data_IF_311898347479
#
_entry.id   IF_311898347479
#
_cell.length_a   1.000
_cell.length_b   1.000
_cell.length_c   1.000
_cell.angle_alpha   90.00
_cell.angle_beta   90.00
_cell.angle_gamma   90.00
#
_symmetry.space_group_name_H-M   'P 1'
#
loop_
_entity.id
_entity.type
_entity.pdbx_description
1 polymer ?
#
# COMPACT_ATOMS: atom_id res chain seq x y z
N UNK A 1 -0.60 -23.70 -14.34
CA UNK A 1 1.01 -22.55 -13.61
C UNK A 1 1.57 -23.09 -12.49
N UNK A 2 2.50 -23.16 -12.17
CA UNK A 2 3.31 -23.67 -10.78
C UNK A 2 2.96 -22.77 -9.78
N UNK A 3 2.50 -22.44 -8.90
CA UNK A 3 2.73 -21.29 -7.39
C UNK A 3 3.92 -21.44 -7.19
N UNK A 4 5.01 -22.33 -7.73
CA UNK A 4 6.43 -21.58 -7.45
C UNK A 4 6.78 -20.50 -8.41
N UNK A 5 6.24 -20.10 -9.89
CA UNK A 5 6.91 -19.16 -10.10
C UNK A 5 5.70 -18.08 -10.22
N UNK A 6 4.55 -18.26 -9.40
CA UNK A 6 3.79 -16.45 -8.70
C UNK A 6 4.91 -16.54 -7.42
N UNK A 7 5.10 -17.38 -6.56
CA UNK A 7 6.35 -16.64 -5.31
C UNK A 7 7.16 -16.30 -6.00
N UNK A 8 7.82 -16.61 -7.21
CA UNK A 8 9.21 -16.03 -7.70
C UNK A 8 8.87 -14.70 -7.85
N UNK A 9 7.49 -14.46 -8.72
CA UNK A 9 7.56 -12.78 -9.22
C UNK A 9 7.32 -11.81 -7.74
N UNK A 10 6.35 -12.52 -6.79
CA UNK A 10 6.58 -11.47 -5.24
C UNK A 10 7.41 -11.54 -4.41
N UNK A 11 8.39 -12.52 -4.47
CA UNK A 11 10.30 -12.69 -4.18
C UNK A 11 10.64 -11.37 -4.69
N UNK A 12 10.44 -11.61 -6.56
CA UNK A 12 11.41 -10.57 -6.96
C UNK A 12 11.19 -9.03 -5.91
N UNK A 13 9.67 -8.87 -6.42
CA UNK A 13 8.95 -7.75 -6.04
C UNK A 13 9.64 -7.05 -4.50
N UNK A 14 9.69 -8.33 -3.35
CA UNK A 14 9.63 -8.09 -2.45
C UNK A 14 11.51 -7.68 -2.07
N UNK A 15 12.55 -8.03 -3.07
CA UNK A 15 13.51 -7.65 -3.23
C UNK A 15 13.98 -6.60 -3.96
N UNK A 16 13.05 -5.95 -4.55
CA UNK A 16 13.38 -4.65 -5.27
C UNK A 16 12.63 -3.35 -4.34
N UNK A 17 11.59 -3.83 -3.80
CA UNK A 17 11.10 -3.11 -2.37
C UNK A 17 11.95 -2.59 -1.50
N UNK A 18 12.62 -3.61 -1.03
CA UNK A 18 13.87 -3.57 -0.28
C UNK A 18 14.72 -2.34 -0.67
N UNK A 19 15.25 -2.37 -2.13
CA UNK A 19 16.16 -1.90 -2.46
C UNK A 19 15.55 -0.11 -2.41
N UNK A 20 14.14 0.36 -2.97
CA UNK A 20 13.88 0.87 -2.70
C UNK A 20 13.58 1.78 -1.90
N UNK A 21 13.37 1.00 -0.59
CA UNK A 21 13.34 1.42 1.28
C UNK A 21 14.28 1.87 1.23
N UNK A 22 15.27 1.63 0.90
CA UNK A 22 16.92 2.19 1.06
C UNK A 22 17.03 3.44 0.22
N UNK A 23 16.96 3.70 -0.99
CA UNK A 23 16.81 4.45 -1.87
C UNK A 23 16.35 5.74 -1.21
N UNK A 24 15.03 5.36 -1.02
CA UNK A 24 14.33 6.63 -0.03
C UNK A 24 14.23 7.22 0.74
N UNK A 25 15.36 6.05 1.64
CA UNK A 25 15.57 6.62 3.19
C UNK A 25 16.77 7.78 2.79
N UNK A 26 17.42 6.90 2.29
CA UNK A 26 18.97 7.86 1.39
C UNK A 26 18.60 9.25 1.21
N UNK A 27 17.50 9.03 0.00
CA UNK A 27 17.05 10.73 -0.58
C UNK A 27 16.79 11.57 0.26
N UNK A 28 15.55 10.93 1.05
CA UNK A 28 15.34 11.65 2.23
C UNK A 28 15.81 12.68 3.28
N UNK A 29 17.25 11.79 3.68
CA UNK A 29 18.37 12.38 4.87
C UNK A 29 19.06 13.48 3.66
N UNK A 30 19.15 13.27 2.34
CA UNK A 30 19.94 13.79 1.63
C UNK A 30 19.24 14.93 1.52
N UNK A 31 17.43 15.38 1.16
CA UNK A 31 17.10 16.15 1.13
C UNK A 31 17.04 17.30 2.43
N UNK A 32 16.96 16.65 3.79
CA UNK A 32 17.23 17.92 4.56
C UNK A 32 18.38 17.90 4.77
N UNK A 33 19.42 17.09 4.39
CA UNK A 33 20.46 17.93 4.12
C UNK A 33 20.71 19.19 3.12
N UNK A 34 20.67 18.89 1.99
CA UNK A 34 20.40 19.75 0.86
C UNK A 34 19.77 20.59 0.96
N UNK A 35 18.77 21.03 1.89
CA UNK A 35 18.45 22.49 2.39
C UNK A 35 19.16 23.27 2.81
N UNK A 36 20.54 23.04 3.32
CA UNK A 36 21.51 23.74 3.91
C UNK A 36 22.19 24.04 2.70
N UNK A 37 22.37 23.50 1.74
CA UNK A 37 23.78 23.54 0.28
C UNK A 37 22.84 23.15 -0.61
N UNK A 38 22.92 24.14 -1.60
CA UNK A 38 22.62 24.03 -3.12
C UNK A 38 22.75 22.64 -3.61
N UNK A 39 23.94 22.40 -3.94
CA UNK A 39 24.32 21.00 -4.33
C UNK A 39 23.62 19.88 -3.84
N UNK A 40 23.18 19.97 -2.37
CA UNK A 40 22.18 19.07 -2.11
C UNK A 40 20.72 18.56 -3.02
N UNK A 41 20.43 20.18 -3.59
CA UNK A 41 19.23 19.64 -4.32
C UNK A 41 19.41 19.21 -5.50
N UNK A 42 20.44 19.29 -6.08
CA UNK A 42 20.69 18.53 -7.78
C UNK A 42 20.65 17.39 -7.24
N UNK A 43 21.62 16.28 -5.92
CA UNK A 43 21.38 15.27 -5.79
C UNK A 43 20.35 14.96 -5.25
N UNK A 44 19.65 15.45 -4.40
CA UNK A 44 17.66 15.10 -4.33
C UNK A 44 16.96 15.09 -5.54
N UNK A 45 17.46 15.93 -6.76
CA UNK A 45 16.58 15.43 -8.32
C UNK A 45 17.28 14.10 -8.56
N UNK A 46 18.51 13.88 -8.99
CA UNK A 46 19.15 13.02 -9.25
C UNK A 46 18.54 11.48 -8.80
N UNK A 47 18.71 11.48 -7.42
CA UNK A 47 18.36 10.69 -6.63
C UNK A 47 16.38 10.35 -6.78
N UNK A 48 15.66 10.98 -6.94
CA UNK A 48 14.53 11.10 -7.25
C UNK A 48 14.39 10.36 -8.69
N UNK A 49 14.94 10.72 -9.74
CA UNK A 49 15.27 10.04 -10.88
C UNK A 49 15.70 8.55 -10.66
N UNK A 50 16.49 8.11 -10.14
CA UNK A 50 16.91 6.65 -9.89
C UNK A 50 15.90 5.95 -9.23
N UNK A 51 14.92 6.61 -8.32
CA UNK A 51 14.08 6.09 -7.57
C UNK A 51 12.74 5.58 -8.16
N UNK A 52 12.15 6.64 -9.42
CA UNK A 52 11.42 6.41 -10.13
C UNK A 52 11.45 5.22 -11.34
N UNK A 53 13.29 4.91 -11.56
CA UNK A 53 12.90 3.79 -12.93
C UNK A 53 13.31 2.84 -12.03
N UNK A 54 13.53 2.49 -10.61
CA UNK A 54 13.64 1.08 -10.30
C UNK A 54 12.38 1.18 -9.81
N UNK A 55 11.25 1.82 -9.50
CA UNK A 55 9.93 1.66 -9.62
C UNK A 55 9.10 1.34 -10.89
N UNK A 56 9.70 1.65 -11.82
CA UNK A 56 9.40 0.99 -12.97
C UNK A 56 9.83 -0.52 -13.57
N UNK A 57 10.94 -0.86 -13.07
CA UNK A 57 11.37 -2.37 -12.83
C UNK A 57 10.52 -3.33 -11.95
N UNK A 58 10.59 -2.20 -10.82
CA UNK A 58 9.39 -3.11 -9.44
C UNK A 58 7.73 -3.87 -10.19
N UNK A 59 6.84 -2.46 -11.02
CA UNK A 59 6.19 -3.08 -11.73
C UNK A 59 5.81 -4.38 -12.17
N UNK A 60 7.19 -4.15 -13.25
CA UNK A 60 7.18 -5.31 -14.10
C UNK A 60 6.41 -6.91 -13.72
N UNK A 61 6.85 -7.34 -12.33
CA UNK A 61 6.79 -8.18 -11.43
C UNK A 61 5.36 -8.40 -10.99
N UNK A 62 4.92 -7.46 -10.44
CA UNK A 62 3.46 -7.11 -10.24
C UNK A 62 2.46 -7.73 -11.32
N UNK A 63 2.82 -6.94 -12.70
CA UNK A 63 2.01 -7.14 -13.96
C UNK A 63 2.41 -8.96 -14.16
N UNK A 64 3.28 -9.03 -13.95
CA UNK A 64 3.21 -10.70 -14.17
C UNK A 64 2.27 -11.47 -13.29
N UNK A 65 2.64 -11.61 -12.16
CA UNK A 65 1.91 -12.27 -10.92
C UNK A 65 0.05 -12.02 -11.37
N UNK A 66 -0.38 -10.58 -11.50
CA UNK A 66 -1.65 -10.11 -11.73
C UNK A 66 -1.80 -11.26 -13.01
N UNK A 67 -1.24 -11.36 -14.12
CA UNK A 67 -1.83 -12.32 -14.93
C UNK A 67 -1.42 -13.40 -14.83
N UNK A 68 -0.79 -14.30 -13.55
CA UNK A 68 -1.18 -15.82 -13.18
C UNK A 68 -2.21 -15.81 -12.33
N UNK A 69 -2.76 -14.81 -11.74
CA UNK A 69 -3.72 -15.01 -10.81
C UNK A 69 -5.21 -14.38 -11.72
N UNK A 70 -6.04 -15.14 -12.18
CA UNK A 70 -7.00 -14.96 -12.70
C UNK A 70 -6.84 -13.54 -13.05
N UNK A 71 -6.47 -12.75 -13.91
CA UNK A 71 -6.56 -11.40 -14.44
C UNK A 71 -7.00 -10.42 -13.05
N UNK A 72 -6.48 -10.52 -12.18
CA UNK A 72 -6.89 -9.52 -11.02
C UNK A 72 -6.62 -8.21 -10.83
N UNK A 73 -7.79 -7.83 -11.04
CA UNK A 73 -7.86 -6.23 -11.89
C UNK A 73 -7.41 -5.66 -10.73
N UNK A 74 -7.23 -5.79 -9.12
CA UNK A 74 -6.52 -4.76 -8.45
C UNK A 74 -5.17 -4.52 -8.59
N UNK A 75 -4.50 -5.94 -8.60
CA UNK A 75 -2.88 -6.33 -9.30
C UNK A 75 -2.27 -5.69 -10.43
N UNK A 76 -3.45 -5.63 -11.46
CA UNK A 76 -2.96 -5.47 -12.88
C UNK A 76 -3.23 -3.64 -12.83
N UNK A 77 -3.88 -3.00 -12.31
CA UNK A 77 -4.47 -1.66 -12.17
C UNK A 77 -3.57 -1.01 -11.21
N UNK A 78 -2.65 -1.70 -10.33
CA UNK A 78 -1.80 -1.02 -9.68
C UNK A 78 -0.39 -0.15 -10.55
N UNK A 79 0.30 -0.89 -11.96
CA UNK A 79 1.06 0.01 -12.38
C UNK A 79 0.87 1.03 -13.48
N UNK A 80 -0.47 1.16 -13.54
CA UNK A 80 -1.15 2.43 -14.49
C UNK A 80 -1.09 3.07 -13.80
N UNK A 81 -2.15 3.20 -12.68
CA UNK A 81 -2.15 3.95 -11.45
C UNK A 81 -1.27 5.00 -10.89
N UNK A 82 -0.49 3.54 -10.51
CA UNK A 82 0.78 4.66 -9.98
C UNK A 82 1.74 5.25 -10.94
N UNK A 83 1.74 4.79 -11.98
CA UNK A 83 2.93 5.58 -12.67
C UNK A 83 2.42 7.05 -13.01
N UNK A 84 0.95 7.00 -13.49
CA UNK A 84 -0.18 8.12 -13.89
C UNK A 84 0.13 9.25 -13.58
N UNK A 85 -0.31 8.76 -12.05
CA UNK A 85 -0.76 9.38 -11.17
C UNK A 85 1.41 9.94 -10.32
N UNK A 86 2.31 9.12 -10.34
CA UNK A 86 3.26 9.75 -10.10
C UNK A 86 3.93 10.76 -11.51
N UNK A 87 3.73 10.70 -12.80
CA UNK A 87 4.31 11.47 -13.70
C UNK A 87 3.29 12.94 -13.80
N UNK A 88 2.30 12.70 -13.21
CA UNK A 88 0.83 13.95 -12.91
C UNK A 88 1.46 14.85 -12.07
N UNK A 89 1.67 14.09 -10.68
CA UNK A 89 1.96 14.70 -9.32
C UNK A 89 3.76 15.29 -9.82
N UNK A 90 4.93 15.30 -10.46
CA UNK A 90 5.77 15.68 -11.05
C UNK A 90 5.42 16.66 -11.46
N UNK A 91 5.02 16.31 -12.78
CA UNK A 91 4.15 17.93 -13.65
C UNK A 91 3.82 19.13 -12.70
N UNK A 92 2.75 18.60 -12.24
CA UNK A 92 2.15 19.76 -11.02
C UNK A 92 2.99 19.88 -9.89
N UNK A 93 3.78 19.41 -9.28
CA UNK A 93 5.09 20.02 -8.76
C UNK A 93 6.19 21.21 -9.30
N UNK A 94 6.30 20.62 -10.54
CA UNK A 94 7.25 21.38 -11.47
C UNK A 94 6.32 23.46 -11.67
N UNK A 95 5.30 23.16 -12.12
CA UNK A 95 4.46 24.06 -11.98
C UNK A 95 4.17 24.96 -10.88
N UNK A 96 3.96 24.25 -9.69
CA UNK A 96 3.88 24.75 -8.05
C UNK A 96 5.32 25.65 -8.04
N UNK A 97 6.22 25.13 -8.08
CA UNK A 97 7.41 25.81 -8.10
C UNK A 97 7.70 26.57 -8.95
N UNK A 98 7.70 26.82 -10.21
CA UNK A 98 7.58 27.55 -11.13
C UNK A 98 7.08 29.39 -10.63
N UNK A 99 5.68 28.54 -10.48
CA UNK A 99 4.80 29.58 -10.27
C UNK A 99 4.98 30.57 -8.75
N UNK A 100 4.86 29.67 -7.77
CA UNK A 100 6.23 30.34 -6.36
C UNK A 100 7.62 30.92 -6.63
N UNK A 101 7.86 30.54 -7.65
CA UNK A 101 9.60 31.32 -7.89
C UNK A 101 9.11 32.53 -8.61
N UNK A 102 7.87 32.85 -9.35
CA UNK A 102 7.66 34.15 -10.07
C UNK A 102 7.20 34.85 -9.04
N UNK A 103 6.14 34.41 -8.14
CA UNK A 103 5.50 35.16 -7.19
C UNK A 103 6.77 36.04 -5.84
N UNK A 104 7.54 35.33 -5.70
CA UNK A 104 8.86 35.29 -4.92
C UNK A 104 9.90 36.19 -5.35
N UNK A 105 10.47 36.23 -6.94
CA UNK A 105 11.29 36.65 -7.05
C UNK A 105 11.49 38.09 -7.89
N UNK A 106 10.07 38.56 -8.01
CA UNK A 106 9.89 39.77 -8.90
C UNK A 106 9.64 41.03 -7.84
N UNK A 107 10.53 42.06 -7.70
CA UNK A 107 10.23 43.36 -6.52
C UNK A 107 9.28 44.09 -6.77
N UNK A 108 8.95 44.14 -8.15
CA UNK A 108 7.43 44.92 -8.40
C UNK A 108 6.80 43.78 -9.22
N UNK A 109 5.82 42.97 -8.87
CA UNK A 109 4.97 42.28 -9.38
C UNK A 109 3.35 43.32 -10.80
N UNK A 110 3.46 42.43 -11.94
CA UNK A 110 3.02 44.02 -12.25
C UNK A 110 1.37 42.71 -12.59
N UNK A 111 -0.04 43.59 -12.61
CA UNK A 111 -0.73 42.24 -12.32
C UNK A 111 -1.03 41.45 -13.22
N UNK A 112 -0.63 41.60 -14.87
CA UNK A 112 -0.48 40.55 -15.32
C UNK A 112 0.79 39.73 -15.04
N UNK A 113 2.01 39.22 -14.40
CA UNK A 113 2.51 38.57 -14.06
C UNK A 113 2.03 37.84 -12.06
N UNK A 114 1.36 38.74 -11.91
CA UNK A 114 0.62 38.20 -10.69
C UNK A 114 -0.36 37.04 -10.92
N UNK A 115 -1.32 36.97 -12.38
CA UNK A 115 -2.47 36.40 -12.53
C UNK A 115 -1.44 35.37 -13.43
N UNK A 116 -0.33 35.64 -14.12
CA UNK A 116 0.34 34.26 -14.88
C UNK A 116 0.58 33.40 -13.26
N UNK A 117 1.42 34.10 -12.45
CA UNK A 117 1.72 32.90 -11.25
C UNK A 117 0.66 32.51 -10.54
N UNK A 118 -0.15 33.07 -10.31
CA UNK A 118 -1.75 32.81 -9.59
C UNK A 118 -1.82 31.30 -10.21
N UNK A 119 -2.23 31.72 -11.50
CA UNK A 119 -2.69 30.41 -12.19
C UNK A 119 -1.76 29.05 -12.06
N UNK A 120 -0.50 29.36 -12.78
CA UNK A 120 0.90 28.39 -12.54
C UNK A 120 0.19 27.86 -11.46
N UNK A 121 0.24 28.09 -10.14
CA UNK A 121 0.11 27.70 -8.95
C UNK A 121 -0.93 26.34 -8.66
N UNK A 122 -2.41 27.24 -8.99
CA UNK A 122 -3.68 26.96 -9.20
C UNK A 122 -3.88 25.32 -10.08
N UNK A 123 -2.95 25.78 -11.57
CA UNK A 123 -2.81 24.58 -12.32
C UNK A 123 -2.12 23.16 -11.39
N UNK A 124 -0.88 23.51 -10.72
CA UNK A 124 -0.06 22.92 -10.01
C UNK A 124 -1.02 22.21 -8.81
N UNK A 125 -1.29 22.96 -8.20
CA UNK A 125 -2.09 22.21 -7.25
C UNK A 125 -2.95 20.88 -7.42
N UNK A 126 -3.86 21.32 -8.23
CA UNK A 126 -4.67 20.48 -9.44
C UNK A 126 -4.36 19.09 -9.44
N UNK A 127 -2.81 19.42 -10.44
CA UNK A 127 -2.34 18.43 -11.12
C UNK A 127 -2.01 17.13 -9.68
N UNK A 128 -1.05 18.15 -8.73
CA UNK A 128 -0.55 17.68 -7.33
C UNK A 128 -1.56 16.55 -6.71
N UNK A 129 -2.91 17.57 -6.56
CA UNK A 129 -3.88 16.63 -5.81
C UNK A 129 -4.31 15.19 -6.89
N UNK A 130 -4.53 15.38 -8.14
CA UNK A 130 -5.11 14.74 -9.20
C UNK A 130 -4.44 13.25 -8.96
N UNK A 131 -2.39 13.64 -9.21
CA UNK A 131 -1.38 12.10 -8.93
C UNK A 131 -1.73 12.37 -8.03
N UNK A 132 -1.78 12.60 -6.49
CA UNK A 132 -1.93 11.97 -5.39
C UNK A 132 -2.79 11.32 -5.37
N UNK A 133 -4.45 11.41 -5.85
CA UNK A 133 -5.42 10.31 -5.88
C UNK A 133 -5.58 9.28 -6.42
N UNK A 134 -4.59 9.38 -8.04
CA UNK A 134 -4.45 7.89 -8.24
C UNK A 134 -3.17 7.18 -7.82
N UNK A 135 -2.33 7.78 -7.08
CA UNK A 135 -1.62 6.71 -6.10
C UNK A 135 -2.08 6.19 -5.02
N UNK A 136 -3.13 7.00 -4.05
CA UNK A 136 -3.94 6.38 -3.20
C UNK A 136 -4.70 5.31 -3.56
N UNK A 137 -5.03 5.02 -5.06
CA UNK A 137 -6.24 4.19 -5.50
C UNK A 137 -5.08 3.22 -5.47
N UNK A 138 -4.03 3.52 -6.58
CA UNK A 138 -2.56 2.29 -6.60
C UNK A 138 -2.70 1.05 -5.38
N UNK A 139 -1.71 2.04 -4.43
CA UNK A 139 -2.18 1.55 -3.28
C UNK A 139 -3.21 0.82 -2.16
N UNK A 140 -4.56 1.40 -2.99
CA UNK A 140 -5.63 0.99 -1.99
C UNK A 140 -5.87 -0.73 -2.49
N UNK A 141 -5.59 -0.70 -4.09
CA UNK A 141 -5.62 -1.90 -4.50
C UNK A 141 -4.70 -3.00 -4.20
N UNK A 142 -3.76 -2.64 -4.12
CA UNK A 142 -2.92 -3.05 -3.80
C UNK A 142 -3.36 -3.95 -2.28
N UNK A 143 -3.32 -3.20 -1.47
CA UNK A 143 -4.16 -3.57 0.28
C UNK A 143 -5.00 -4.63 -0.08
N UNK A 144 -6.12 -4.32 -0.70
CA UNK A 144 -6.99 -4.98 -1.25
C UNK A 144 -6.51 -6.36 -1.43
N UNK A 145 -5.61 -6.03 -2.47
CA UNK A 145 -5.34 -7.56 -2.91
C UNK A 145 -4.89 -8.62 -1.81
N UNK A 146 -3.87 -8.12 -0.87
CA UNK A 146 -3.72 -9.01 0.22
C UNK A 146 -4.84 -8.91 1.04
N UNK A 147 -5.33 -8.20 1.55
CA UNK A 147 -6.30 -8.56 2.20
C UNK A 147 -7.71 -9.70 1.64
N UNK A 148 -7.74 -9.98 0.52
CA UNK A 148 -8.60 -10.60 -0.63
C UNK A 148 -8.08 -12.53 -0.68
N UNK A 149 -6.68 -11.88 -1.04
CA UNK A 149 -5.93 -13.42 -1.51
C UNK A 149 -5.02 -13.62 0.10
N UNK A 150 -5.09 -13.39 1.27
CA UNK A 150 -4.39 -13.70 2.19
C UNK A 150 -4.10 -15.11 2.46
N UNK A 151 -4.49 -15.83 1.99
CA UNK A 151 -4.48 -17.52 1.89
C UNK A 151 -3.30 -17.90 1.15
N UNK A 152 -3.39 -16.88 -0.03
CA UNK A 152 -2.06 -17.03 -0.83
C UNK A 152 -0.11 -17.33 -0.29
N UNK A 153 -0.61 -16.27 1.03
CA UNK A 153 0.73 -15.94 1.43
C UNK A 153 0.81 -16.55 2.78
N UNK A 154 1.80 -17.00 3.12
CA UNK A 154 1.91 -17.23 4.82
C UNK A 154 1.39 -16.02 5.64
N UNK A 155 0.74 -16.17 6.70
CA UNK A 155 -0.10 -15.75 7.96
C UNK A 155 1.18 -14.55 8.11
N UNK A 156 2.16 -14.38 8.42
CA UNK A 156 3.03 -13.17 8.79
C UNK A 156 3.29 -11.89 7.48
N UNK A 157 3.48 -12.48 6.50
CA UNK A 157 4.23 -12.32 5.37
C UNK A 157 2.45 -11.59 4.73
N UNK A 158 1.71 -12.01 4.50
CA UNK A 158 0.16 -11.40 4.22
C UNK A 158 0.13 -10.41 4.70
N UNK A 159 -0.12 -10.46 6.49
CA UNK A 159 -0.40 -9.12 7.27
C UNK A 159 0.64 -7.71 7.14
N UNK A 160 1.86 -8.32 7.10
CA UNK A 160 2.71 -7.14 6.82
C UNK A 160 2.60 -6.91 5.40
N UNK A 161 2.30 -7.43 4.29
CA UNK A 161 2.40 -6.87 2.77
C UNK A 161 0.90 -6.06 2.99
N UNK A 162 -0.03 -6.64 3.62
CA UNK A 162 -0.87 -5.31 3.61
C UNK A 162 -0.95 -4.44 4.38
N UNK A 163 -0.28 -3.70 5.42
CA UNK A 163 0.22 -3.19 6.52
C UNK A 163 1.32 -2.68 5.49
N UNK A 164 2.02 -3.05 5.08
CA UNK A 164 3.15 -2.26 3.98
C UNK A 164 1.82 -1.11 2.81
N UNK A 165 1.64 -2.19 2.28
CA UNK A 165 0.45 -1.30 0.97
C UNK A 165 -0.61 0.00 1.96
N UNK A 166 -1.26 -0.52 3.47
CA UNK A 166 -1.85 0.64 4.02
C UNK A 166 -0.90 1.57 4.10
N UNK A 167 0.06 1.84 4.59
CA UNK A 167 1.06 2.84 5.46
C UNK A 167 1.28 3.66 3.68
N UNK A 168 1.81 2.66 2.50
CA UNK A 168 1.79 3.83 1.69
C UNK A 168 0.59 4.20 0.86
N UNK A 169 -0.60 3.91 1.09
CA UNK A 169 -1.44 4.44 0.90
C UNK A 169 -1.64 5.63 1.66
N UNK A 170 -2.04 5.66 3.02
CA UNK A 170 -1.72 7.02 4.11
C UNK A 170 -0.62 7.73 3.66
N UNK A 171 0.18 6.89 3.33
CA UNK A 171 1.49 8.68 2.65
C UNK A 171 0.88 9.14 1.46
N UNK A 172 0.15 8.65 0.88
CA UNK A 172 -0.44 8.93 -0.52
C UNK A 172 -1.27 10.16 -0.35
N UNK A 173 -1.86 9.96 0.96
CA UNK A 173 -3.21 10.76 1.57
C UNK A 173 -2.56 12.21 1.78
N UNK A 174 -1.43 11.95 2.73
CA UNK A 174 -0.67 12.90 3.27
C UNK A 174 0.25 13.46 2.03
N UNK A 175 0.38 12.81 0.98
CA UNK A 175 0.68 13.52 -0.30
C UNK A 175 -0.36 15.08 -0.90
N UNK A 176 -1.04 14.73 -0.52
CA UNK A 176 -2.58 15.55 -0.94
C UNK A 176 -1.77 16.97 -0.55
N UNK A 177 -1.68 16.69 0.83
CA UNK A 177 -1.34 18.10 1.88
C UNK A 177 0.01 18.17 1.55
N UNK A 178 0.62 19.26 0.75
CA UNK A 178 1.65 19.95 0.60
C UNK A 178 2.58 20.19 1.81
N UNK A 179 1.98 20.19 2.82
CA UNK A 179 2.59 20.33 4.18
C UNK A 179 3.19 19.13 5.26
N UNK A 180 2.69 17.96 4.81
CA UNK A 180 2.97 16.85 5.46
C UNK A 180 3.77 16.33 4.81
N UNK A 181 4.27 16.46 3.44
CA UNK A 181 5.27 15.80 2.57
C UNK A 181 6.37 14.34 3.47
N UNK A 182 7.08 15.27 4.47
CA UNK A 182 8.18 15.10 4.97
C UNK A 182 6.95 13.39 6.02
N UNK A 183 6.10 13.53 6.80
CA UNK A 183 5.62 12.35 7.41
C UNK A 183 5.20 11.17 6.13
N UNK A 184 4.78 11.68 5.06
CA UNK A 184 4.54 10.95 4.13
C UNK A 184 5.34 9.82 3.46
N UNK A 185 6.92 10.50 3.35
CA UNK A 185 8.04 9.60 3.20
C UNK A 185 8.47 8.89 3.98
N UNK A 186 8.30 9.05 5.26
CA UNK A 186 8.45 8.40 6.48
C UNK A 186 7.30 7.21 5.89
N UNK A 187 5.97 7.14 6.53
CA UNK A 187 5.27 6.41 5.86
C UNK A 187 5.24 5.49 4.98
N UNK A 188 5.62 5.97 3.77
CA UNK A 188 6.32 5.39 2.74
C UNK A 188 7.25 4.33 3.04
N UNK A 189 8.09 4.77 3.48
CA UNK A 189 9.61 3.57 3.96
C UNK A 189 9.16 2.71 4.65
N UNK A 190 8.19 3.17 6.07
CA UNK A 190 7.82 1.82 6.64
C UNK A 190 7.00 0.50 5.25
N UNK A 191 5.95 1.67 4.91
CA UNK A 191 5.70 0.58 4.11
C UNK A 191 6.07 -0.35 2.70
N UNK A 192 7.45 0.20 2.25
CA UNK A 192 8.42 -0.37 1.62
C UNK A 192 9.16 -1.35 1.89
N UNK A 193 9.46 -1.58 3.55
CA UNK A 193 10.19 -2.55 4.50
C UNK A 193 8.88 -3.04 4.84
N UNK A 194 7.93 -3.19 5.00
CA UNK A 194 6.63 -3.53 5.27
C UNK A 194 6.35 -4.72 3.81
N UNK A 195 6.65 -4.12 2.96
CA UNK A 195 6.52 -4.96 1.53
C UNK A 195 7.24 -5.75 1.18
N UNK A 196 8.53 -5.54 1.46
CA UNK A 196 9.82 -6.06 1.51
C UNK A 196 9.54 -7.40 2.10
N UNK A 197 8.95 -7.70 2.58
CA UNK A 197 8.59 -9.04 3.73
C UNK A 197 8.50 -10.44 2.49
N UNK A 198 7.95 -9.79 1.47
CA UNK A 198 7.52 -10.76 0.46
C UNK A 198 8.82 -11.68 -0.62
N UNK A 199 9.83 -11.01 -0.17
CA UNK A 199 11.33 -11.97 -0.72
C UNK A 199 11.46 -13.28 0.51
N UNK A 200 10.59 -12.92 1.80
CA UNK A 200 10.98 -14.61 2.25
C UNK A 200 9.81 -15.37 1.77
N UNK A 201 9.01 -15.20 1.05
CA UNK A 201 7.94 -16.41 0.38
C UNK A 201 8.34 -18.07 0.16
N UNK A 202 10.29 -17.58 -0.83
CA UNK A 202 10.93 -19.14 -0.97
C UNK A 202 11.56 -19.45 0.37
N UNK A 203 11.84 -18.52 1.20
CA UNK A 203 12.44 -18.74 2.23
C UNK A 203 11.59 -19.61 4.07
N UNK A 204 10.38 -18.92 3.76
CA UNK A 204 9.21 -19.55 4.84
C UNK A 204 9.13 -20.72 4.80
N UNK A 205 9.08 -21.48 5.73
CA UNK A 205 8.96 -22.85 5.70
C UNK A 205 7.28 -23.68 4.90
N UNK A 206 7.92 -23.95 4.29
CA UNK A 206 6.45 -24.62 3.77
C UNK A 206 5.54 -25.14 4.36
N UNK A 207 4.40 -24.42 4.89
CA UNK A 207 3.45 -24.47 5.16
C UNK A 207 2.54 -25.07 4.16
N UNK A 208 2.43 -26.01 4.54
CA UNK A 208 0.92 -26.80 3.48
C UNK A 208 -0.10 -25.52 3.09
N UNK A 209 -0.59 -25.43 2.46
CA UNK A 209 -2.01 -24.99 2.36
C UNK A 209 -2.64 -25.15 2.87
N UNK A 210 -2.76 -24.98 4.07
CA UNK A 210 -3.83 -25.43 5.35
C UNK A 210 -5.30 -24.55 4.74
N UNK A 211 -6.03 -25.70 4.11
CA UNK A 211 -7.63 -25.61 4.19
C UNK A 211 -7.67 -25.07 5.17
N UNK A 212 -8.86 -23.97 5.56
CA UNK A 212 -9.96 -23.24 6.43
C UNK A 212 -9.97 -24.61 7.30
N UNK A 213 -8.87 -24.12 8.44
CA UNK A 213 -9.03 -25.13 9.83
C UNK A 213 -10.18 -23.44 10.39
N UNK A 214 -11.19 -23.93 10.98
CA UNK A 214 -11.82 -23.05 11.56
C UNK A 214 -11.04 -23.00 13.26
N UNK A 215 -10.77 -21.96 13.45
CA UNK A 215 -10.61 -21.96 15.31
C UNK A 215 -11.25 -22.74 16.04
N UNK A 216 -10.47 -24.08 16.26
CA UNK A 216 -11.06 -24.57 17.10
C UNK A 216 -10.52 -24.56 18.36
N UNK A 217 -10.94 -23.10 19.16
CA UNK A 217 -11.08 -23.02 20.46
C UNK A 217 -10.25 -23.96 21.19
N UNK A 218 -9.44 -23.47 21.77
CA UNK A 218 -9.26 -24.65 23.42
C UNK A 218 -10.11 -25.70 23.72
N UNK A 219 -10.32 -26.46 24.33
CA UNK A 219 -11.62 -27.56 24.68
C UNK A 219 -11.68 -26.83 26.26
N UNK A 220 -12.66 -26.26 26.48
CA UNK A 220 -13.39 -25.88 27.49
C UNK A 220 -13.52 -27.45 28.38
N UNK A 221 -13.16 -27.41 29.09
CA UNK A 221 -13.40 -28.99 30.11
C UNK A 221 -14.85 -28.79 30.79
N UNK A 222 -15.67 -30.01 30.44
CA UNK A 222 -16.88 -29.74 30.93
C UNK A 222 -18.42 -29.29 30.98
N UNK A 223 -19.12 -29.25 29.55
CA UNK A 223 -20.23 -29.70 29.75
C UNK A 223 -20.93 -30.48 29.43
N UNK A 224 -21.56 -31.77 29.59
CA UNK A 224 -22.34 -32.81 29.10
C UNK A 224 -23.83 -32.31 28.48
N UNK A 225 -23.79 -32.39 27.43
CA UNK A 225 -24.37 -32.29 26.33
C UNK A 225 -26.00 -33.12 26.28
N UNK A 226 -27.11 -32.37 26.28
CA UNK A 226 -27.94 -33.49 26.49
C UNK A 226 -28.70 -33.14 24.60
N UNK A 227 -29.56 -33.82 24.39
CA UNK A 227 -30.32 -34.09 23.29
C UNK A 227 -31.45 -33.51 23.37
N UNK A 228 -32.02 -32.75 22.74
CA UNK A 228 -32.99 -32.29 22.47
C UNK A 228 -34.47 -33.28 22.01
N UNK A 229 -35.15 -34.42 22.62
CA UNK A 229 -35.98 -34.91 22.14
C UNK A 229 -36.99 -35.29 21.37
N UNK A 230 -37.02 -33.71 20.97
CA UNK A 230 -37.80 -33.41 19.76
C UNK A 230 -37.20 -32.84 18.48
N UNK A 231 -36.40 -32.71 18.19
CA UNK A 231 -35.80 -31.84 17.37
C UNK A 231 -34.32 -32.52 17.07
N UNK A 232 -33.81 -33.57 18.25
CA UNK A 232 -32.48 -33.88 18.29
C UNK A 232 -31.19 -32.90 18.44
N UNK A 233 -31.65 -31.34 18.22
CA UNK A 233 -30.53 -30.21 18.44
C UNK A 233 -29.58 -30.71 19.47
N UNK A 234 -28.46 -30.32 19.77
CA UNK A 234 -27.84 -29.67 21.09
C UNK A 234 -28.36 -28.79 21.84
N UNK A 235 -28.72 -29.34 22.97
CA UNK A 235 -28.91 -28.39 24.25
C UNK A 235 -28.02 -28.19 25.54
N UNK A 236 -27.91 -27.50 25.73
CA UNK A 236 -27.48 -27.23 27.43
C UNK A 236 -27.80 -27.88 28.34
N UNK A 237 -27.51 -28.26 29.24
CA UNK A 237 -27.92 -28.88 30.65
C UNK A 237 -28.79 -27.19 31.24
N UNK A 238 -29.54 -27.66 31.74
CA UNK A 238 -30.41 -26.64 32.42
C UNK A 238 -30.75 -26.04 31.78
N UNK A 239 -31.41 -26.14 30.70
CA UNK A 239 -32.09 -25.25 29.58
C UNK A 239 -33.56 -25.14 29.73
N UNK A 240 -34.10 -24.28 30.04
CA UNK A 240 -35.84 -25.18 30.05
C UNK A 240 -36.77 -25.54 28.91
N UNK A 241 -36.10 -24.48 27.78
CA UNK A 241 -36.36 -24.32 26.19
C UNK A 241 -35.28 -24.57 25.50
N UNK A 242 -35.50 -25.27 24.21
CA UNK A 242 -34.72 -25.66 22.74
C UNK A 242 -34.74 -24.53 22.08
N UNK A 243 -33.23 -23.69 22.27
CA UNK A 243 -33.41 -23.05 21.26
C UNK A 243 -33.39 -23.14 20.06
N UNK A 244 -33.52 -24.30 19.03
CA UNK A 244 -33.85 -24.35 18.20
C UNK A 244 -35.01 -24.51 16.95
N UNK A 245 -35.70 -25.30 18.20
CA UNK A 245 -37.54 -25.46 17.83
C UNK A 245 -38.63 -25.11 19.02
N UNK A 246 -38.15 -24.42 20.28
CA UNK A 246 -39.02 -23.81 21.24
C UNK A 246 -39.20 -24.55 22.05
N UNK A 247 -39.25 -25.66 21.50
CA UNK A 247 -40.08 -26.79 22.91
C UNK A 247 -39.83 -27.13 24.10
N UNK A 248 -40.34 -26.59 25.35
CA UNK A 248 -39.87 -26.90 26.65
C UNK A 248 -39.17 -28.32 26.80
N UNK A 249 -38.12 -28.66 27.78
CA UNK A 249 -37.56 -29.64 27.66
C UNK A 249 -37.17 -29.77 29.65
N UNK A 250 -37.74 -30.97 30.14
CA UNK A 250 -38.04 -31.20 31.51
C UNK A 250 -36.47 -32.03 31.49
#
# INVERSE_FOLDING_TARGET
MSNADLYREFEDFGNKMKTIAILTLIGLIGTLVGTIIVIGTLISFVMSIIIIVFFLLVIGDLKKAGRMLDNNKDLLGFPLKFILGTIIRVIGLGFFNIGLFILLSIGIITVLILSISISLILIGIGLIIGGSVLRLLAWGGLKNFFEYNAQLFPIDIANESKNGAKFCKIGAILDITIILGFIADILRIVGYFKLASLKRLTEAPAQPMSQPEIPMSAPVEGQSLNYCPHCGSDVSMGARFCPSCGAEID
#
